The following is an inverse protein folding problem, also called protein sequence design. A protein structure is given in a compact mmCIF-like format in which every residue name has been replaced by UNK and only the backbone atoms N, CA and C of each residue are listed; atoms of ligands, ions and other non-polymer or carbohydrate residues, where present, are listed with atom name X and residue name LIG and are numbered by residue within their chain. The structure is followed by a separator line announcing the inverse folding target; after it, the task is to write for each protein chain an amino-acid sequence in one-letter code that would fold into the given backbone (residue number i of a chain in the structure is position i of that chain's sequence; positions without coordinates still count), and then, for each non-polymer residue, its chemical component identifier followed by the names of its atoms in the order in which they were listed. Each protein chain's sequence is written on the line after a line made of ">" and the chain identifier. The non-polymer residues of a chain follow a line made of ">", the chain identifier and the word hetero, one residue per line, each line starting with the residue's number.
data_IF_604585640042
#
_entry.id   IF_604585640042
#
_cell.length_a   1.000
_cell.length_b   1.000
_cell.length_c   1.000
_cell.angle_alpha   90.00
_cell.angle_beta   90.00
_cell.angle_gamma   90.00
#
_symmetry.space_group_name_H-M   'P 1'
#
loop_
_entity.id
_entity.type
_entity.pdbx_description
1 polymer ?
#
# COMPACT_ATOMS: atom_id res chain seq x y z
N UNK A 1 -4.51 -58.44 -9.91
CA UNK A 1 -5.41 -57.13 -9.62
C UNK A 1 -5.00 -55.68 -10.52
N UNK A 2 -5.75 -55.68 -11.46
CA UNK A 2 -5.38 -54.18 -12.28
C UNK A 2 -6.21 -53.28 -11.54
N UNK A 3 -5.41 -52.34 -11.40
CA UNK A 3 -5.66 -51.09 -10.94
C UNK A 3 -6.93 -50.24 -11.31
N UNK A 4 -8.10 -50.07 -10.80
CA UNK A 4 -8.92 -49.06 -11.38
C UNK A 4 -8.75 -47.65 -11.87
N UNK A 5 -7.50 -47.34 -11.25
CA UNK A 5 -7.51 -45.68 -11.61
C UNK A 5 -6.62 -45.65 -12.75
N UNK A 6 -6.19 -46.73 -13.73
CA UNK A 6 -5.75 -46.33 -15.30
C UNK A 6 -7.16 -46.20 -15.92
N UNK A 7 -8.31 -46.57 -15.84
CA UNK A 7 -9.48 -46.46 -16.90
C UNK A 7 -10.17 -45.06 -16.52
N UNK A 8 -10.02 -44.34 -15.53
CA UNK A 8 -10.58 -43.01 -15.39
C UNK A 8 -9.35 -41.70 -15.87
N UNK A 9 -8.22 -42.61 -16.51
CA UNK A 9 -7.17 -41.22 -16.88
C UNK A 9 -7.71 -41.27 -18.47
N UNK A 10 -8.20 -42.34 -18.77
CA UNK A 10 -7.96 -42.60 -20.51
C UNK A 10 -9.34 -42.57 -20.56
N UNK A 11 -10.47 -42.59 -19.84
CA UNK A 11 -11.78 -42.01 -20.11
C UNK A 11 -11.80 -40.19 -20.17
N UNK A 12 -10.93 -39.62 -19.05
CA UNK A 12 -10.83 -37.68 -19.24
C UNK A 12 -10.46 -37.39 -20.04
N UNK A 13 -8.96 -38.00 -20.95
CA UNK A 13 -8.49 -37.44 -21.93
C UNK A 13 -9.52 -37.29 -23.41
N UNK A 14 -10.06 -38.39 -23.43
CA UNK A 14 -11.05 -38.26 -24.88
C UNK A 14 -12.31 -37.38 -24.69
N UNK A 15 -13.05 -37.23 -23.30
CA UNK A 15 -13.83 -35.59 -22.98
C UNK A 15 -13.09 -34.69 -23.40
N UNK A 16 -12.13 -34.52 -23.36
CA UNK A 16 -11.14 -32.91 -23.53
C UNK A 16 -10.99 -32.70 -24.86
N UNK A 17 -10.79 -33.94 -25.86
CA UNK A 17 -10.57 -33.65 -27.16
C UNK A 17 -11.66 -33.48 -28.15
N UNK A 18 -13.09 -33.54 -27.72
CA UNK A 18 -14.13 -33.39 -27.94
C UNK A 18 -14.73 -32.09 -28.41
N UNK A 19 -14.44 -31.14 -27.36
CA UNK A 19 -15.15 -29.91 -27.39
C UNK A 19 -14.34 -28.51 -27.80
N UNK A 20 -13.24 -29.45 -28.32
CA UNK A 20 -12.01 -28.54 -28.62
C UNK A 20 -12.47 -28.14 -30.66
N UNK A 21 -13.25 -28.75 -30.93
CA UNK A 21 -13.37 -28.74 -32.99
C UNK A 21 -14.73 -27.64 -32.86
N UNK A 22 -15.37 -26.60 -31.75
CA UNK A 22 -16.45 -26.13 -32.18
C UNK A 22 -16.68 -25.23 -31.74
N UNK A 23 -15.59 -24.08 -32.22
CA UNK A 23 -15.77 -22.53 -31.75
C UNK A 23 -14.35 -21.89 -32.83
N UNK A 24 -15.13 -22.35 -33.98
CA UNK A 24 -14.41 -21.47 -35.58
C UNK A 24 -15.54 -20.99 -35.85
N UNK A 25 -16.18 -20.01 -35.66
CA UNK A 25 -17.07 -19.41 -36.30
C UNK A 25 -16.40 -17.52 -35.97
N UNK A 26 -16.42 -17.46 -37.35
CA UNK A 26 -16.39 -15.40 -37.47
C UNK A 26 -17.11 -14.60 -36.98
N UNK A 27 -16.82 -13.47 -36.23
CA UNK A 27 -17.38 -12.38 -37.29
C UNK A 27 -16.37 -11.38 -37.04
N UNK A 28 -15.73 -10.81 -38.43
CA UNK A 28 -15.56 -9.44 -38.22
C UNK A 28 -16.54 -8.68 -38.01
N UNK A 29 -16.34 -7.20 -37.30
CA UNK A 29 -15.76 -5.71 -37.99
C UNK A 29 -17.08 -5.04 -37.47
N UNK A 30 -17.06 -3.54 -37.75
CA UNK A 30 -15.79 -2.82 -37.08
C UNK A 30 -16.26 -1.67 -36.11
N UNK A 31 -15.12 -0.65 -36.06
CA UNK A 31 -15.41 0.76 -35.21
C UNK A 31 -15.65 1.13 -34.36
N UNK A 32 -15.63 0.77 -33.50
CA UNK A 32 -15.62 1.46 -32.11
C UNK A 32 -14.28 1.21 -30.96
N UNK A 33 -13.83 2.95 -31.23
CA UNK A 33 -12.94 3.10 -30.00
C UNK A 33 -13.06 3.04 -28.94
N UNK A 34 -12.54 1.99 -28.27
CA UNK A 34 -12.86 1.31 -26.99
C UNK A 34 -11.27 1.62 -26.61
N UNK A 35 -11.21 2.20 -25.97
CA UNK A 35 -10.04 2.69 -25.21
C UNK A 35 -9.67 2.00 -24.31
N UNK A 36 -8.51 1.07 -24.89
CA UNK A 36 -8.05 -0.15 -23.84
C UNK A 36 -7.56 0.32 -22.50
N UNK A 37 -8.42 0.47 -21.37
CA UNK A 37 -7.61 0.81 -20.25
C UNK A 37 -6.66 -0.19 -20.17
N UNK A 38 -5.09 -0.62 -20.93
CA UNK A 38 -4.41 -1.22 -20.29
C UNK A 38 -3.85 -0.54 -18.87
N UNK A 39 -4.76 -1.21 -17.57
CA UNK A 39 -4.01 -1.54 -16.41
C UNK A 39 -2.94 -1.71 -16.07
N UNK A 40 -1.98 -1.12 -17.06
CA UNK A 40 -0.45 -0.87 -16.44
C UNK A 40 -0.65 -0.51 -15.68
N UNK A 41 -0.28 -1.69 -14.10
CA UNK A 41 -0.19 -1.38 -12.43
C UNK A 41 1.21 -0.05 -12.83
N UNK A 42 0.68 0.94 -13.11
CA UNK A 42 1.74 1.93 -12.44
C UNK A 42 1.84 2.14 -11.15
N UNK A 43 3.13 1.30 -11.05
CA UNK A 43 4.14 1.09 -9.73
C UNK A 43 4.32 2.88 -9.70
N UNK A 44 3.08 3.50 -8.67
CA UNK A 44 3.35 4.78 -8.45
C UNK A 44 4.16 4.78 -7.32
N UNK A 45 5.00 5.21 -7.89
CA UNK A 45 6.23 5.88 -6.36
C UNK A 45 5.92 7.25 -6.01
N UNK A 46 4.86 7.48 -5.11
CA UNK A 46 5.07 8.99 -5.13
C UNK A 46 5.62 9.46 -3.96
N UNK A 47 6.20 10.63 -3.85
CA UNK A 47 7.36 11.37 -2.83
C UNK A 47 6.42 12.62 -1.92
N UNK A 48 6.01 12.33 -1.05
CA UNK A 48 5.36 13.82 -0.16
C UNK A 48 5.85 14.31 0.67
N UNK A 49 6.27 15.37 0.64
CA UNK A 49 7.10 16.51 1.76
C UNK A 49 5.44 16.83 2.94
N UNK A 50 5.98 16.27 3.89
CA UNK A 50 4.29 16.49 4.93
C UNK A 50 4.77 17.30 6.18
N UNK A 51 3.66 17.82 6.83
CA UNK A 51 4.27 18.48 8.20
C UNK A 51 3.41 17.98 8.79
N UNK A 52 3.49 17.96 10.13
CA UNK A 52 2.50 17.32 11.38
C UNK A 52 3.07 17.62 12.91
N UNK A 53 1.77 16.99 13.34
CA UNK A 53 2.17 16.40 15.01
C UNK A 53 2.24 15.11 15.69
N UNK A 54 3.09 14.70 15.97
CA UNK A 54 3.04 13.29 16.80
C UNK A 54 2.05 13.42 17.97
N UNK A 55 1.32 12.35 17.81
CA UNK A 55 -0.12 12.18 18.69
C UNK A 55 0.14 11.08 19.51
N UNK A 56 1.12 9.76 18.63
CA UNK A 56 1.42 9.09 19.48
C UNK A 56 2.82 8.07 19.01
N UNK A 57 3.58 7.39 19.86
CA UNK A 57 4.57 6.62 19.07
C UNK A 57 4.64 5.15 19.80
N UNK A 58 4.11 4.29 19.09
CA UNK A 58 4.57 3.24 19.31
C UNK A 58 5.23 1.66 18.47
N UNK A 59 6.61 2.21 19.27
CA UNK A 59 7.97 1.45 18.76
C UNK A 59 7.71 -0.14 18.65
N UNK A 60 6.86 -0.67 19.38
CA UNK A 60 6.84 -2.23 19.04
C UNK A 60 6.08 -2.44 17.93
N UNK A 61 5.37 -1.53 17.50
CA UNK A 61 4.48 -1.85 16.09
C UNK A 61 5.24 -1.25 14.97
N UNK A 62 6.54 -0.22 14.88
CA UNK A 62 7.09 0.54 13.95
C UNK A 62 6.51 1.78 13.41
N UNK A 63 5.83 2.43 14.27
CA UNK A 63 4.11 3.05 13.90
C UNK A 63 4.13 4.36 14.86
N UNK A 64 4.06 5.26 14.25
CA UNK A 64 3.88 6.84 14.75
C UNK A 64 2.54 7.55 14.30
N UNK A 65 1.90 8.07 15.30
CA UNK A 65 0.69 8.27 14.68
C UNK A 65 1.18 9.88 14.86
N UNK A 66 0.25 10.58 13.58
CA UNK A 66 0.85 11.94 12.97
C UNK A 66 -0.31 12.66 12.79
N UNK A 67 -1.15 13.48 13.38
CA UNK A 67 -1.64 14.58 12.69
C UNK A 67 -0.75 15.23 11.74
N UNK A 68 -1.34 15.04 10.32
CA UNK A 68 -0.77 15.37 9.54
C UNK A 68 -1.92 16.51 8.64
N UNK A 69 -0.96 17.62 8.12
CA UNK A 69 -1.76 19.08 7.14
C UNK A 69 -1.97 17.81 5.79
N UNK A 70 -3.16 18.52 4.91
CA UNK A 70 -3.51 18.31 3.62
C UNK A 70 -2.45 17.90 3.12
N UNK A 71 -2.47 16.50 1.82
CA UNK A 71 -1.36 15.64 1.56
C UNK A 71 -2.16 16.00 -0.05
N UNK A 72 -1.69 17.23 -0.99
CA UNK A 72 -2.79 17.98 -2.19
C UNK A 72 -2.88 16.45 -3.07
N UNK A 73 -3.65 16.40 -3.59
CA UNK A 73 -4.20 15.42 -4.77
C UNK A 73 -3.45 13.93 -3.53
N UNK A 74 -3.66 13.69 -2.46
CA UNK A 74 -3.15 12.71 -1.94
C UNK A 74 -4.98 12.15 -1.12
N UNK A 75 -4.35 12.55 0.26
CA UNK A 75 -5.54 12.72 1.47
C UNK A 75 -5.49 14.10 2.09
N UNK A 76 -7.19 14.47 2.26
CA UNK A 76 -7.02 15.37 3.65
C UNK A 76 -6.28 15.37 5.32
N UNK A 77 -6.02 16.61 5.83
CA UNK A 77 -5.64 16.54 7.02
C UNK A 77 -6.29 15.56 7.78
N UNK A 78 -5.79 14.66 8.45
CA UNK A 78 -6.30 13.97 9.55
C UNK A 78 -5.10 13.47 10.56
N UNK A 79 -5.50 12.62 11.55
CA UNK A 79 -4.63 12.01 12.45
C UNK A 79 -4.53 10.24 12.12
N UNK A 80 -3.37 9.82 11.53
CA UNK A 80 -3.06 8.15 10.86
C UNK A 80 -1.93 7.59 12.04
N UNK A 81 -1.86 6.55 11.51
CA UNK A 81 -0.22 5.72 11.63
C UNK A 81 0.26 5.66 10.92
N UNK A 82 1.41 5.91 10.33
CA UNK A 82 2.82 6.17 9.70
C UNK A 82 3.69 4.63 10.12
N UNK A 83 3.99 3.74 8.94
CA UNK A 83 4.99 3.14 9.50
C UNK A 83 6.43 3.49 9.22
N UNK A 84 7.08 3.47 10.34
CA UNK A 84 8.70 4.24 10.35
C UNK A 84 9.68 3.21 10.18
N UNK A 85 10.71 2.97 8.82
CA UNK A 85 11.53 1.94 8.63
C UNK A 85 12.97 2.00 9.34
N UNK A 86 13.07 3.23 9.82
CA UNK A 86 14.89 3.67 10.23
C UNK A 86 14.03 3.16 11.97
N UNK A 87 14.69 2.62 12.49
CA UNK A 87 13.99 2.62 14.07
C UNK A 87 14.94 3.57 14.85
N UNK A 88 16.14 4.24 14.46
CA UNK A 88 16.77 5.29 15.06
C UNK A 88 15.88 6.75 15.06
N UNK A 89 14.94 6.83 14.20
CA UNK A 89 13.58 7.88 14.31
C UNK A 89 13.29 7.71 16.11
N UNK A 90 12.71 6.90 16.35
CA UNK A 90 12.20 6.95 17.88
C UNK A 90 12.93 7.63 18.88
N UNK A 91 14.32 7.13 18.34
CA UNK A 91 15.39 8.06 19.49
C UNK A 91 15.20 9.61 19.53
N UNK A 92 14.78 10.16 18.65
CA UNK A 92 14.90 11.54 18.02
C UNK A 92 13.58 12.41 18.48
N UNK A 93 12.44 11.42 18.09
CA UNK A 93 11.17 12.31 18.58
C UNK A 93 10.17 12.17 19.21
N UNK A 94 9.51 12.93 19.83
CA UNK A 94 8.47 12.79 21.04
C UNK A 94 7.07 13.50 21.11
N UNK A 95 6.15 12.83 21.08
CA UNK A 95 4.73 13.35 21.58
C UNK A 95 4.62 15.29 21.50
N UNK A 96 4.03 15.59 21.07
CA UNK A 96 3.93 16.88 20.95
C UNK A 96 4.74 17.25 19.94
N UNK A 97 5.71 16.62 19.05
CA UNK A 97 6.86 17.21 18.64
C UNK A 97 6.61 18.14 17.10
N UNK A 98 6.02 19.26 16.78
CA UNK A 98 6.02 19.41 14.92
C UNK A 98 6.80 18.64 14.11
N UNK A 99 7.26 18.33 13.53
CA UNK A 99 7.81 17.54 12.32
C UNK A 99 7.42 17.64 10.79
N UNK A 100 8.56 17.65 10.36
CA UNK A 100 8.68 17.92 8.95
C UNK A 100 9.19 16.25 8.23
N UNK A 101 8.18 15.87 7.69
CA UNK A 101 8.92 14.31 7.18
C UNK A 101 8.28 14.23 5.69
N UNK A 102 9.14 12.91 5.22
CA UNK A 102 8.83 12.13 3.68
C UNK A 102 8.57 11.34 3.55
N UNK A 103 7.01 11.31 3.41
CA UNK A 103 5.86 10.26 3.16
C UNK A 103 6.34 9.51 1.82
N UNK A 104 6.65 8.03 1.70
CA UNK A 104 6.64 7.60 0.15
C UNK A 104 5.40 6.53 -0.14
N UNK A 105 5.23 6.48 -0.76
CA UNK A 105 3.68 5.79 -1.33
C UNK A 105 3.54 4.87 -2.72
N UNK A 106 3.26 3.49 -2.30
CA UNK A 106 3.43 2.90 -3.80
C UNK A 106 1.54 1.67 -3.56
N UNK A 107 1.59 1.43 -4.41
CA UNK A 107 -0.01 0.69 -4.59
C UNK A 107 0.00 -0.31 -3.34
N UNK A 108 0.92 -0.88 -3.05
CA UNK A 108 0.77 -1.62 -1.22
C UNK A 108 0.79 -1.03 -0.36
N UNK A 109 2.11 -0.03 0.24
CA UNK A 109 2.26 0.60 0.99
C UNK A 109 2.90 2.05 1.08
N UNK A 110 2.50 2.76 2.27
CA UNK A 110 3.10 3.58 2.68
C UNK A 110 4.08 3.96 3.50
N UNK A 111 5.30 4.55 3.91
CA UNK A 111 6.03 4.70 5.31
C UNK A 111 7.19 6.37 5.16
N UNK A 112 7.07 6.19 6.02
CA UNK A 112 8.31 7.30 6.48
C UNK A 112 9.71 6.96 6.31
N UNK A 113 10.43 8.13 5.14
CA UNK A 113 11.68 7.83 4.86
C UNK A 113 12.42 9.26 6.04
N UNK A 114 11.98 10.08 6.09
CA UNK A 114 12.83 10.82 6.90
C UNK A 114 11.93 11.98 8.01
N UNK A 115 12.17 12.12 8.92
CA UNK A 115 12.05 12.64 9.96
C UNK A 115 12.70 13.75 10.47
N UNK A 116 11.94 15.32 10.53
CA UNK A 116 12.98 16.03 11.07
C UNK A 116 11.44 17.22 12.36
N UNK A 117 12.60 17.06 13.00
CA UNK A 117 11.93 17.97 14.40
C UNK A 117 11.88 19.13 13.83
N UNK A 118 11.00 20.19 13.76
CA UNK A 118 10.89 21.55 13.22
C UNK A 118 10.74 22.44 14.79
N UNK A 119 9.68 22.01 15.89
CA UNK A 119 9.25 22.59 16.93
C UNK A 119 8.94 21.40 17.65
N UNK A 120 9.94 21.42 18.96
CA UNK A 120 9.60 20.90 20.60
C UNK A 120 8.87 21.08 21.25
N UNK A 121 8.08 20.19 21.53
CA UNK A 121 6.89 20.74 22.99
C UNK A 121 7.84 20.75 24.12
N UNK A 122 8.20 21.84 24.61
CA UNK A 122 8.50 21.62 26.08
C UNK A 122 8.18 21.36 27.15
N UNK A 123 7.86 19.62 27.67
CA UNK A 123 6.97 19.29 28.82
C UNK A 123 7.52 20.42 29.32
N UNK A 124 6.07 20.64 30.01
CA UNK A 124 5.56 21.34 31.31
C UNK A 124 5.67 20.82 32.22
N UNK A 125 7.11 21.10 32.97
CA UNK A 125 7.76 20.46 34.31
C UNK A 125 5.78 20.50 35.47
N UNK A 126 5.21 19.25 35.21
CA UNK A 126 4.21 19.37 36.34
C UNK A 126 5.13 19.14 37.48
N UNK A 127 5.63 20.54 38.24
CA UNK A 127 5.71 20.72 39.31
C UNK A 127 4.91 19.69 40.52
N UNK A 128 5.65 19.23 40.88
CA UNK A 128 5.24 18.18 42.03
C UNK A 128 5.17 19.11 43.10
N UNK A 129 4.05 19.29 43.83
CA UNK A 129 3.87 19.76 45.20
C UNK A 129 3.56 19.02 45.88
#
# INVERSE_FOLDING_TARGET
>A
MVTWYSLKRVLQNTFALLVFALVIGCNESPDGIISSSSNSAKNINQTFKVKGIIRKISENENTVHIEHEEIPNYMGAMTMPFSVRDKKVFAIIRKGDEIKFKLNVTDKESWIEKIEVTLRHKKEQSSIK
#
